data_IF_158277595184
#
_entry.id   IF_158277595184
#
_cell.length_a   1.000
_cell.length_b   1.000
_cell.length_c   1.000
_cell.angle_alpha   90.00
_cell.angle_beta   90.00
_cell.angle_gamma   90.00
#
_symmetry.space_group_name_H-M   'P 1'
#
loop_
_entity.id
_entity.type
_entity.pdbx_description
1 polymer ?
#
# COMPACT_ATOMS: atom_id res chain seq x y z
N UNK A 1 -6.19 -6.47 0.51
CA UNK A 1 -5.57 -5.64 -0.88
C UNK A 1 -5.88 -4.15 -0.62
N UNK A 2 -5.48 -3.07 -0.74
CA UNK A 2 -6.32 -1.67 -1.28
C UNK A 2 -6.79 -1.48 -2.32
N UNK A 3 -7.91 -0.17 -2.34
CA UNK A 3 -7.46 0.24 -3.59
C UNK A 3 -6.93 1.13 -4.37
N UNK A 4 -7.65 1.64 -5.36
CA UNK A 4 -6.00 2.35 -6.44
C UNK A 4 -5.51 1.04 -7.26
N UNK A 5 -4.25 1.33 -6.94
CA UNK A 5 -3.10 0.76 -7.73
C UNK A 5 -2.87 -1.23 -7.22
N UNK A 6 -2.83 -1.09 -5.92
CA UNK A 6 -2.67 -2.33 -5.39
C UNK A 6 -3.42 -3.09 -5.36
N UNK A 7 -4.60 -3.69 -5.94
CA UNK A 7 -5.44 -4.07 -6.09
C UNK A 7 -5.53 -4.40 -7.76
N UNK A 8 -5.22 -3.66 -8.44
CA UNK A 8 -4.98 -3.74 -9.86
C UNK A 8 -3.77 -4.30 -10.13
N UNK A 9 -2.64 -3.96 -9.51
CA UNK A 9 -1.41 -4.31 -9.91
C UNK A 9 -1.69 -6.22 -9.86
N UNK A 10 -2.32 -6.44 -8.10
CA UNK A 10 -2.26 -7.59 -7.90
C UNK A 10 -3.46 -8.47 -8.97
N UNK A 11 -4.03 -8.06 -9.88
CA UNK A 11 -4.77 -8.47 -10.81
C UNK A 11 -4.37 -8.68 -12.36
N UNK A 12 -3.19 -7.96 -12.50
CA UNK A 12 -1.91 -8.09 -13.67
C UNK A 12 -0.98 -8.93 -13.27
N UNK A 13 -0.83 -9.20 -12.06
CA UNK A 13 0.51 -9.87 -11.75
C UNK A 13 0.18 -11.52 -11.83
N UNK A 14 1.34 -12.33 -11.67
CA UNK A 14 1.31 -13.46 -11.62
C UNK A 14 0.56 -13.85 -10.41
N UNK A 15 -0.44 -14.69 -10.34
CA UNK A 15 -1.12 -14.99 -9.41
C UNK A 15 -0.57 -16.47 -9.23
N UNK A 16 -0.47 -17.14 -7.36
CA UNK A 16 -0.11 -18.28 -7.45
C UNK A 16 -1.62 -19.02 -7.69
N UNK A 17 -1.06 -20.45 -8.06
CA UNK A 17 -2.18 -21.72 -8.38
C UNK A 17 -3.13 -21.41 -7.23
N UNK A 18 -2.46 -21.36 -6.22
CA UNK A 18 -3.43 -21.44 -4.79
C UNK A 18 -3.00 -20.27 -3.87
N UNK A 19 -3.80 -19.39 -3.92
CA UNK A 19 -3.59 -17.82 -3.50
C UNK A 19 -3.78 -17.32 -2.24
N UNK A 20 -4.31 -18.60 -1.92
CA UNK A 20 -5.78 -18.16 -0.29
C UNK A 20 -6.40 -17.20 -0.08
N UNK A 21 -7.09 -17.00 0.71
CA UNK A 21 -7.57 -15.77 1.28
C UNK A 21 -7.72 -14.49 0.40
N UNK A 22 -8.46 -13.72 -0.39
CA UNK A 22 -8.24 -12.05 -0.73
C UNK A 22 -9.69 -11.31 0.02
N UNK A 23 -8.70 -10.13 0.46
CA UNK A 23 -10.39 -9.31 1.06
C UNK A 23 -9.76 -8.15 0.36
N UNK A 24 -10.79 -6.83 -0.06
CA UNK A 24 -10.51 -5.88 -0.61
C UNK A 24 -11.90 -5.01 -0.41
N UNK A 25 -11.68 -4.00 0.37
CA UNK A 25 -12.93 -2.63 0.23
C UNK A 25 -13.64 -2.18 -0.82
N UNK A 26 -13.74 -3.33 -2.05
CA UNK A 26 -14.19 -3.07 -3.30
C UNK A 26 -16.19 -2.59 -3.39
N UNK A 27 -16.67 -2.05 -2.13
CA UNK A 27 -18.05 -1.73 -2.40
C UNK A 27 -18.12 -0.26 -3.20
N UNK A 28 -17.50 0.58 -2.32
CA UNK A 28 -17.28 1.88 -2.60
C UNK A 28 -15.52 2.56 -3.09
N UNK A 29 -15.05 1.22 -2.89
CA UNK A 29 -13.51 1.52 -3.32
C UNK A 29 -12.45 2.80 -2.83
N UNK A 30 -12.97 3.24 -1.56
CA UNK A 30 -12.42 4.28 -0.72
C UNK A 30 -11.00 4.19 -0.07
N UNK A 31 -10.43 5.43 0.09
CA UNK A 31 -8.73 4.29 0.83
C UNK A 31 -9.04 4.44 2.05
N UNK A 32 -9.94 4.89 2.82
CA UNK A 32 -10.42 5.08 4.53
C UNK A 32 -10.52 3.82 5.21
N UNK A 33 -10.00 3.24 6.17
CA UNK A 33 -10.10 2.43 7.09
C UNK A 33 -9.46 1.39 6.39
N UNK A 34 -8.66 1.84 5.22
CA UNK A 34 -7.69 0.50 5.12
C UNK A 34 -6.79 -0.37 5.53
N UNK A 35 -5.83 0.46 7.01
CA UNK A 35 -5.23 -0.25 8.03
C UNK A 35 -6.09 -1.26 8.85
N UNK A 36 -7.38 -0.24 9.56
CA UNK A 36 -7.93 -0.73 10.33
C UNK A 36 -8.84 -2.20 9.87
N UNK A 37 -9.50 -1.77 8.50
CA UNK A 37 -9.95 -3.58 7.66
C UNK A 37 -8.88 -4.68 7.69
N UNK A 38 -7.71 -4.41 7.54
CA UNK A 38 -6.67 -5.37 7.29
C UNK A 38 -6.47 -6.18 8.72
N UNK A 39 -6.58 -5.03 10.02
CA UNK A 39 -6.40 -5.27 11.00
C UNK A 39 -7.61 -6.32 11.46
N UNK A 40 -8.64 -5.80 11.40
CA UNK A 40 -10.26 -6.73 11.68
C UNK A 40 -10.19 -7.94 10.78
N UNK A 41 -9.72 -8.34 9.53
CA UNK A 41 -9.28 -9.66 9.08
C UNK A 41 -8.15 -10.34 9.53
N UNK A 42 -7.31 -10.08 9.93
CA UNK A 42 -5.97 -10.80 10.59
C UNK A 42 -6.40 -11.48 12.29
N UNK A 43 -7.61 -9.96 13.18
CA UNK A 43 -7.90 -10.29 14.10
C UNK A 43 -9.17 -11.87 14.16
N UNK A 44 -9.57 -11.58 13.25
CA UNK A 44 -11.23 -12.71 12.80
C UNK A 44 -10.41 -13.86 12.61
N UNK A 45 -9.47 -14.13 11.41
CA UNK A 45 -8.95 -15.52 11.45
C UNK A 45 -7.75 -15.85 11.59
N UNK A 46 -7.36 -14.96 12.69
CA UNK A 46 -6.63 -15.70 13.59
C UNK A 46 -4.97 -16.27 12.42
N UNK A 47 -4.95 -15.64 11.46
CA UNK A 47 -3.89 -15.79 10.39
C UNK A 47 -3.08 -14.95 10.28
N UNK A 48 -1.42 -15.11 10.20
CA UNK A 48 -1.14 -14.17 8.99
C UNK A 48 -1.21 -13.39 8.29
N UNK A 49 -1.27 -12.11 8.56
CA UNK A 49 -1.54 -11.30 7.31
C UNK A 49 -1.33 -10.51 6.49
N UNK A 50 -1.19 -10.55 5.12
CA UNK A 50 -0.14 -9.17 4.66
C UNK A 50 -1.30 -8.17 3.87
N UNK A 51 -1.26 -6.66 4.03
CA UNK A 51 -1.83 -5.65 3.93
C UNK A 51 -0.59 -5.04 2.49
N UNK A 52 -1.03 -5.05 1.38
CA UNK A 52 -0.49 -4.43 0.25
C UNK A 52 -1.66 -3.30 -0.03
N UNK A 53 -0.82 -1.80 0.14
CA UNK A 53 -1.48 -0.14 0.30
C UNK A 53 -0.42 0.52 -0.76
N UNK A 54 -1.30 1.89 -0.69
CA UNK A 54 -0.28 2.75 -1.93
C UNK A 54 0.18 4.10 -0.39
N UNK A 55 0.83 4.74 -0.58
CA UNK A 55 1.22 5.78 0.26
C UNK A 55 0.62 6.60 1.00
N UNK A 56 -0.88 7.05 -0.04
CA UNK A 56 -1.85 8.24 0.26
C UNK A 56 -2.54 7.52 1.03
N UNK A 57 -3.20 5.77 1.03
CA UNK A 57 -4.08 4.96 1.77
C UNK A 57 -3.45 4.75 3.53
N UNK A 58 -1.82 4.62 3.00
CA UNK A 58 -1.61 3.94 4.40
C UNK A 58 -1.69 5.77 5.41
N UNK A 59 -1.48 7.06 4.79
CA UNK A 59 -1.48 7.84 5.80
C UNK A 59 -2.60 8.36 5.74
N UNK A 60 -3.61 8.41 4.73
CA UNK A 60 -5.10 8.88 5.60
C UNK A 60 -5.50 7.29 6.37
N UNK A 61 -5.08 6.41 6.76
CA UNK A 61 -5.85 5.71 7.96
C UNK A 61 -4.00 5.48 8.88
N UNK A 62 -3.32 5.57 8.85
CA UNK A 62 -2.78 5.81 9.92
C UNK A 62 -2.67 6.00 11.56
N UNK A 63 -3.68 6.73 11.65
CA UNK A 63 -4.44 6.13 13.28
C UNK A 63 -4.91 4.96 13.43
N UNK A 64 -5.10 4.08 12.59
CA UNK A 64 -5.42 2.88 12.78
C UNK A 64 -4.46 2.01 13.48
N UNK A 65 -3.01 2.35 13.60
CA UNK A 65 -1.65 1.76 14.34
C UNK A 65 -1.80 1.66 15.96
N UNK A 66 -2.63 2.72 16.53
CA UNK A 66 -3.35 3.39 17.23
C UNK A 66 -3.36 2.01 18.04
N UNK A 67 -3.20 1.00 18.32
CA UNK A 67 -3.97 -0.44 19.19
C UNK A 67 -3.43 0.18 20.64
N UNK A 68 -4.66 -0.03 21.70
CA UNK A 68 -4.23 0.12 22.69
C UNK A 68 -3.07 -1.00 23.39
N UNK A 69 -2.59 -0.76 24.61
CA UNK A 69 -1.84 -1.56 25.01
C UNK A 69 -2.62 -2.82 25.60
N UNK A 70 -3.80 -2.95 26.43
CA UNK A 70 -4.97 -4.08 26.79
C UNK A 70 -5.41 -4.78 25.26
N UNK A 71 -5.60 -4.00 24.03
CA UNK A 71 -6.30 -4.24 22.80
C UNK A 71 -5.51 -5.89 22.27
N UNK A 72 -6.31 -6.90 21.78
CA UNK A 72 -5.22 -7.55 20.64
C UNK A 72 -5.11 -7.20 19.66
N UNK A 73 -3.77 -7.45 19.55
CA UNK A 73 -2.53 -7.43 18.68
C UNK A 73 -2.77 -8.95 17.61
N UNK A 74 -2.64 -8.19 16.01
CA UNK A 74 -3.14 -9.13 15.56
C UNK A 74 -1.70 -9.65 14.90
N UNK A 75 -1.30 -10.45 14.02
CA UNK A 75 0.11 -10.90 13.05
C UNK A 75 -0.40 -9.97 11.44
N UNK A 76 -0.36 -8.96 11.27
CA UNK A 76 0.13 -7.83 10.46
C UNK A 76 0.97 -7.35 9.69
N UNK A 77 1.12 -7.63 8.77
CA UNK A 77 2.19 -6.96 7.99
C UNK A 77 1.59 -6.25 6.71
N UNK A 78 2.03 -4.93 6.93
CA UNK A 78 1.73 -3.66 6.00
C UNK A 78 2.76 -3.20 5.17
N UNK A 79 2.61 -3.58 4.13
CA UNK A 79 3.32 -3.08 2.94
C UNK A 79 2.83 -2.13 1.73
N UNK A 80 3.86 -1.30 1.89
CA UNK A 80 3.55 0.34 1.55
C UNK A 80 3.98 0.78 0.52
N UNK A 81 3.42 0.55 -0.94
CA UNK A 81 4.11 0.77 -1.87
C UNK A 81 4.09 2.50 -1.91
N UNK A 82 5.32 3.22 -1.71
CA UNK A 82 5.35 4.64 -1.60
C UNK A 82 5.98 4.69 -3.05
N UNK A 83 5.42 5.62 -3.94
CA UNK A 83 5.60 6.11 -4.80
C UNK A 83 5.35 7.53 -4.86
N UNK A 84 5.91 8.21 -3.59
CA UNK A 84 5.55 9.77 -3.24
C UNK A 84 4.47 10.32 -3.80
N UNK A 85 3.34 9.46 -3.56
CA UNK A 85 1.71 10.39 -4.12
C UNK A 85 1.36 9.60 -5.19
N UNK A 86 -0.33 9.70 -5.06
CA UNK A 86 -1.14 9.03 -6.06
C UNK A 86 -0.96 9.08 -7.15
N UNK A 87 -0.13 8.07 -7.73
CA UNK A 87 -0.15 7.81 -9.42
C UNK A 87 -1.41 7.18 -10.46
N UNK A 88 -2.08 6.54 -9.83
CA UNK A 88 -3.57 5.81 -10.43
C UNK A 88 -4.58 7.07 -11.79
N UNK A 89 -3.88 8.45 -11.14
CA UNK A 89 -4.52 9.50 -12.49
C UNK A 89 -3.35 9.59 -13.44
N UNK A 90 -2.56 9.21 -13.52
CA UNK A 90 -1.55 9.36 -14.50
C UNK A 90 -1.46 9.13 -15.84
N UNK A 91 -2.85 8.04 -15.84
CA UNK A 91 -3.12 7.64 -16.90
C UNK A 91 -4.16 7.93 -18.02
N UNK A 92 -4.73 9.08 -16.90
CA UNK A 92 -6.09 9.81 -17.38
C UNK A 92 -5.99 10.88 -18.05
N UNK A 93 -6.99 12.14 -18.52
CA UNK A 93 -6.55 13.20 -19.23
C UNK A 93 -5.43 14.22 -18.00
N UNK A 94 -6.30 14.04 -16.97
CA UNK A 94 -5.22 15.17 -15.95
C UNK A 94 -4.02 14.61 -15.61
N UNK A 95 -3.32 13.58 -16.42
CA UNK A 95 -2.16 13.31 -16.29
C UNK A 95 -1.25 13.71 -17.82
N UNK A 96 -1.69 14.30 -18.60
CA UNK A 96 -1.19 15.08 -19.24
C UNK A 96 0.27 16.27 -19.11
N UNK A 97 0.79 16.38 -20.12
CA UNK A 97 2.18 17.44 -19.50
C UNK A 97 1.48 18.30 -19.25
N UNK A 98 0.38 19.03 -19.96
CA UNK A 98 -0.25 20.43 -20.11
C UNK A 98 -0.56 20.85 -18.90
N UNK A 99 -1.31 19.67 -18.02
CA UNK A 99 -1.56 19.58 -16.53
C UNK A 99 -0.21 19.03 -15.58
N UNK A 100 0.59 19.18 -16.07
CA UNK A 100 2.02 18.09 -15.14
C UNK A 100 1.52 19.20 -13.72
N UNK A 101 1.79 20.84 -13.37
CA UNK A 101 1.91 21.29 -12.50
C UNK A 101 0.55 20.97 -11.14
N UNK A 102 -0.40 21.29 -12.42
CA UNK A 102 -2.04 20.82 -11.52
C UNK A 102 -2.03 18.90 -11.24
N UNK A 103 -1.64 18.91 -11.53
CA UNK A 103 -1.32 17.28 -11.60
C UNK A 103 -0.85 16.73 -10.21
N UNK A 104 0.34 17.85 -9.97
CA UNK A 104 1.42 17.12 -9.19
C UNK A 104 0.73 17.77 -7.46
N UNK A 105 0.44 19.09 -7.92
CA UNK A 105 -0.69 19.38 -6.70
C UNK A 105 -2.29 19.27 -6.22
N UNK A 106 -2.67 18.39 -7.34
CA UNK A 106 -4.21 18.16 -6.87
C UNK A 106 -3.97 16.35 -6.67
N UNK A 107 -3.16 15.31 -7.52
CA UNK A 107 -4.38 14.46 -8.12
C UNK A 107 -2.76 13.14 -7.39
N UNK A 108 -1.52 13.74 -7.78
CA UNK A 108 -0.30 13.62 -7.04
C UNK A 108 -0.22 13.25 -5.07
N UNK A 109 -0.35 14.33 -4.84
CA UNK A 109 -0.07 15.27 -3.73
C UNK A 109 0.90 14.73 -2.93
N UNK A 110 1.33 14.86 -2.96
CA UNK A 110 3.44 14.35 -2.31
C UNK A 110 3.02 15.19 -0.81
N UNK A 111 3.13 13.93 -0.06
CA UNK A 111 3.05 14.02 1.39
C UNK A 111 3.86 14.73 1.99
N UNK A 112 5.24 14.77 1.59
CA UNK A 112 6.16 14.74 2.50
C UNK A 112 6.66 14.11 3.77
N UNK A 113 5.85 12.97 4.06
CA UNK A 113 6.08 12.17 5.46
C UNK A 113 7.18 10.83 4.84
N UNK A 114 7.50 10.87 6.37
CA UNK A 114 8.80 9.93 6.30
C UNK A 114 7.68 8.94 7.20
N UNK A 115 7.24 7.74 6.41
CA UNK A 115 5.73 6.52 6.91
C UNK A 115 6.84 6.15 7.77
N UNK A 116 8.09 5.43 7.67
CA UNK A 116 8.96 4.97 8.84
C UNK A 116 8.24 5.68 10.17
N UNK A 117 8.98 6.74 9.87
CA UNK A 117 8.84 7.86 11.57
C UNK A 117 7.15 7.58 11.76
N UNK A 118 6.36 8.01 10.48
CA UNK A 118 4.79 8.01 11.33
C UNK A 118 4.39 6.43 11.77
N UNK A 119 4.59 5.37 11.24
CA UNK A 119 4.62 4.18 12.20
C UNK A 119 5.35 4.16 13.18
N UNK A 120 6.78 4.44 13.52
CA UNK A 120 7.05 4.53 14.24
C UNK A 120 6.48 5.32 15.76
N UNK A 121 5.89 6.14 15.24
CA UNK A 121 5.02 7.52 16.27
C UNK A 121 3.79 6.51 16.68
N UNK A 122 3.84 5.09 15.91
CA UNK A 122 2.39 4.42 16.61
C UNK A 122 3.08 3.32 17.30
N UNK A 123 4.40 3.20 17.84
CA UNK A 123 5.12 2.24 18.58
C UNK A 123 5.06 1.09 17.52
N UNK A 124 4.91 0.92 16.32
CA UNK A 124 5.11 -0.08 15.29
C UNK A 124 6.33 0.20 14.82
N UNK A 125 7.03 -1.09 14.41
CA UNK A 125 8.18 -1.38 14.17
C UNK A 125 8.08 -0.89 12.39
N UNK A 126 8.88 -0.24 11.60
CA UNK A 126 8.84 0.25 10.14
C UNK A 126 10.39 0.42 9.85
N UNK A 127 10.87 -0.56 8.23
CA UNK A 127 11.38 0.10 7.64
C UNK A 127 11.55 0.00 6.62
N UNK A 128 12.63 1.04 5.98
CA UNK A 128 12.18 1.70 4.54
C UNK A 128 12.95 0.38 3.50
N UNK A 129 12.72 -0.36 2.28
CA UNK A 129 13.20 -1.24 1.58
C UNK A 129 13.29 -0.37 -0.21
N UNK A 130 14.33 -0.51 -0.94
CA UNK A 130 14.48 0.07 -1.80
C UNK A 130 14.80 -0.56 -3.33
N UNK A 131 14.93 -1.72 -3.07
CA UNK A 131 15.44 -3.11 -4.00
C UNK A 131 14.00 -4.19 -4.03
N UNK A 132 13.68 -4.87 -5.08
CA UNK A 132 13.21 -6.51 -5.09
C UNK A 132 13.68 -7.25 -4.55
N UNK A 133 15.44 -7.37 -4.33
CA UNK A 133 16.26 -7.95 -3.35
C UNK A 133 15.96 -8.08 -1.82
N UNK A 134 15.96 -6.87 -1.55
CA UNK A 134 15.36 -6.11 0.30
C UNK A 134 13.92 -6.52 0.36
N UNK A 135 12.84 -6.23 -0.55
CA UNK A 135 11.80 -7.03 -0.23
C UNK A 135 11.45 -7.91 -0.68
N UNK A 136 12.01 -8.76 -0.94
CA UNK A 136 12.06 -9.96 -1.09
C UNK A 136 12.82 -11.00 0.09
N UNK A 137 13.75 -10.69 0.77
CA UNK A 137 14.72 -10.94 1.77
C UNK A 137 13.36 -10.38 2.77
N UNK A 138 12.59 -9.40 2.71
CA UNK A 138 12.02 -8.90 3.76
C UNK A 138 10.11 -9.72 4.18
N UNK A 139 10.14 -10.31 3.17
CA UNK A 139 8.90 -10.89 2.98
C UNK A 139 9.22 -12.28 3.11
N UNK A 140 10.43 -12.95 2.88
CA UNK A 140 10.90 -14.33 3.79
C UNK A 140 10.74 -14.76 5.07
N UNK A 141 11.06 -13.59 5.44
CA UNK A 141 10.94 -13.35 7.42
C UNK A 141 9.57 -13.47 7.98
N UNK A 142 9.49 -14.54 8.86
CA UNK A 142 8.22 -14.90 9.57
C UNK A 142 7.56 -13.52 10.08
N UNK A 143 6.21 -13.70 9.31
CA UNK A 143 5.59 -12.24 9.92
C UNK A 143 5.27 -12.46 11.45
N UNK A 144 5.60 -11.47 12.23
CA UNK A 144 5.00 -11.53 14.13
C UNK A 144 4.83 -10.61 14.50
N UNK A 145 3.59 -10.16 14.81
CA UNK A 145 2.77 -8.90 15.38
C UNK A 145 2.54 -7.84 14.74
N UNK A 146 2.80 -6.85 14.53
CA UNK A 146 2.67 -5.92 13.86
C UNK A 146 3.66 -5.15 12.70
N UNK A 147 4.32 -4.63 11.50
CA UNK A 147 4.80 -4.46 11.26
C UNK A 147 4.93 -3.39 9.76
N UNK A 148 5.59 -2.48 9.73
CA UNK A 148 5.72 -1.99 8.18
C UNK A 148 6.75 -1.84 7.49
N UNK A 149 6.49 -2.51 6.50
CA UNK A 149 7.68 -2.47 5.37
C UNK A 149 6.65 -0.80 4.00
N UNK A 150 7.90 -0.19 4.08
CA UNK A 150 7.65 1.11 3.03
C UNK A 150 8.67 0.85 2.05
N UNK A 151 8.00 0.46 0.58
CA UNK A 151 8.94 0.26 -0.23
C UNK A 151 9.04 1.21 -0.74
N UNK A 152 10.44 1.80 -1.50
CA UNK A 152 10.05 2.84 -2.97
C UNK A 152 9.74 2.34 -3.88
N UNK A 153 8.96 2.74 -4.43
CA UNK A 153 8.32 2.82 -5.90
C UNK A 153 8.40 4.00 -6.69
N UNK A 154 8.84 4.00 -8.02
CA UNK A 154 9.29 4.84 -9.04
C UNK A 154 7.37 5.04 -9.72
N UNK A 155 7.10 6.01 -9.58
CA UNK A 155 6.59 6.42 -10.70
C UNK A 155 6.17 7.10 -11.51
N UNK A 156 7.72 7.36 -12.02
CA UNK A 156 8.36 7.85 -13.61
C UNK A 156 7.62 6.79 -14.57
N UNK A 157 6.96 6.82 -15.61
CA UNK A 157 6.93 6.13 -16.92
C UNK A 157 5.86 4.95 -16.78
N UNK A 158 5.26 5.22 -15.23
CA UNK A 158 3.59 4.41 -15.00
C UNK A 158 2.40 4.40 -15.92
N UNK A 159 2.72 6.18 -16.41
CA UNK A 159 1.55 5.89 -17.73
C UNK A 159 1.92 5.41 -18.78
N UNK A 160 3.44 4.66 -18.99
CA UNK A 160 4.08 3.95 -20.31
C UNK A 160 3.75 2.92 -20.01
N UNK A 161 4.12 2.27 -19.01
CA UNK A 161 3.90 0.81 -18.10
C UNK A 161 2.21 0.48 -18.86
N UNK A 162 1.62 1.34 -18.46
CA UNK A 162 0.11 0.64 -18.09
C UNK A 162 -0.13 0.83 -19.33
N UNK A 163 -0.01 1.81 -20.53
CA UNK A 163 -0.19 1.64 -22.19
C UNK A 163 0.48 0.36 -22.60
N UNK A 164 1.51 -0.21 -21.97
CA UNK A 164 2.54 -1.23 -22.47
C UNK A 164 1.58 -2.29 -22.39
N UNK A 165 1.22 -2.90 -20.94
CA UNK A 165 0.39 -3.87 -20.45
C UNK A 165 -0.94 -3.90 -21.16
N UNK A 166 -1.86 -2.95 -21.57
CA UNK A 166 -3.10 -2.95 -21.94
C UNK A 166 -3.09 -3.25 -23.44
N UNK A 167 -1.99 -3.43 -24.35
CA UNK A 167 -1.60 -3.36 -25.90
C UNK A 167 -1.59 -5.16 -25.96
N UNK A 168 -0.94 -5.87 -24.68
CA UNK A 168 -0.32 -7.18 -24.55
C UNK A 168 -2.03 -8.25 -24.39
#
# INVERSE_FOLDING_TARGET
LANSHPVRDADLAPVRADPGPVYANRGLSGIDGTIATATGVALATNTPTTLLCGDLAFAHDAGSLAIGPTEPRPSLRIVVADDRGGSIFAALEYGQERFGSAFERVFATPTGLDLVAVAAAYGVPARRLRTAEEVAGALAEPAGGIEVLVVDVDRAGRAELSRSLAAD
#
